data_IF_180456017556
#
_entry.id   IF_180456017556
#
_cell.length_a   1.000
_cell.length_b   1.000
_cell.length_c   1.000
_cell.angle_alpha   90.00
_cell.angle_beta   90.00
_cell.angle_gamma   90.00
#
_symmetry.space_group_name_H-M   'P 1'
#
loop_
_entity.id
_entity.type
_entity.pdbx_description
1 polymer ?
#
# COMPACT_ATOMS: atom_id res chain seq x y z
N UNK A 1 2.87 -27.72 -10.61
CA UNK A 1 4.23 -27.01 -10.57
C UNK A 1 3.91 -25.71 -11.67
N UNK A 2 3.78 -24.38 -10.74
CA UNK A 2 3.94 -22.89 -11.53
C UNK A 2 5.28 -22.36 -11.87
N UNK A 3 5.19 -22.05 -13.14
CA UNK A 3 6.26 -21.28 -13.75
C UNK A 3 6.28 -20.44 -13.33
N UNK A 4 6.74 -19.49 -12.10
CA UNK A 4 6.84 -17.99 -11.92
C UNK A 4 7.46 -17.20 -13.15
N UNK A 5 6.85 -16.68 -13.76
CA UNK A 5 7.56 -15.92 -15.37
C UNK A 5 7.98 -15.14 -14.20
N UNK A 6 9.40 -15.07 -14.30
CA UNK A 6 9.66 -13.16 -13.30
C UNK A 6 9.71 -12.06 -14.79
N UNK A 7 9.03 -11.20 -14.22
CA UNK A 7 8.68 -9.96 -15.29
C UNK A 7 10.08 -9.36 -15.08
N UNK A 8 10.75 -8.83 -15.82
CA UNK A 8 12.23 -7.68 -16.13
C UNK A 8 10.87 -5.80 -15.44
N UNK A 9 11.28 -6.05 -14.15
CA UNK A 9 11.05 -4.77 -13.75
C UNK A 9 12.25 -4.06 -13.87
N UNK A 10 12.71 -2.73 -14.02
CA UNK A 10 13.46 -2.01 -14.12
C UNK A 10 13.80 -1.40 -12.91
N UNK A 11 15.37 -0.89 -12.26
CA UNK A 11 15.65 -0.37 -11.18
C UNK A 11 14.86 0.41 -10.04
N UNK A 12 14.02 0.74 -10.63
CA UNK A 12 12.80 1.67 -9.84
C UNK A 12 11.32 0.61 -9.13
N UNK A 13 11.52 -0.64 -9.88
CA UNK A 13 10.25 -1.29 -9.55
C UNK A 13 9.42 -1.49 -10.58
N UNK A 14 9.39 0.11 -11.65
CA UNK A 14 8.41 0.04 -12.58
C UNK A 14 8.57 -1.45 -14.13
N UNK A 15 7.02 -1.54 -14.33
CA UNK A 15 6.91 -2.35 -15.96
C UNK A 15 7.44 -1.96 -16.78
N UNK A 16 8.33 -2.68 -17.35
CA UNK A 16 9.20 -2.38 -18.92
C UNK A 16 7.61 -1.92 -19.43
N UNK A 17 6.51 -2.63 -20.20
CA UNK A 17 5.48 -2.64 -20.26
C UNK A 17 4.59 -1.21 -20.30
N UNK A 18 4.68 -0.72 -19.23
CA UNK A 18 3.97 0.36 -19.09
C UNK A 18 4.94 1.93 -18.60
N UNK A 19 6.04 1.63 -18.79
CA UNK A 19 7.09 2.30 -18.71
C UNK A 19 7.15 3.57 -19.51
N UNK A 20 6.76 3.77 -20.95
CA UNK A 20 6.80 4.52 -21.91
C UNK A 20 5.30 5.55 -21.34
N UNK A 21 4.56 5.14 -21.28
CA UNK A 21 3.48 5.74 -20.68
C UNK A 21 3.66 6.75 -19.27
N UNK A 22 4.41 5.76 -18.32
CA UNK A 22 4.67 6.52 -16.89
C UNK A 22 5.44 7.72 -17.29
N UNK A 23 6.75 7.42 -18.51
CA UNK A 23 7.35 8.59 -18.68
C UNK A 23 6.65 9.94 -19.41
N UNK A 24 5.77 9.18 -20.01
CA UNK A 24 4.89 10.85 -20.81
C UNK A 24 4.05 11.33 -19.58
N UNK A 25 3.31 10.17 -19.04
CA UNK A 25 2.63 10.97 -17.57
C UNK A 25 3.80 12.04 -16.51
N UNK A 26 5.02 11.44 -16.70
CA UNK A 26 5.77 12.38 -15.86
C UNK A 26 6.12 14.10 -16.49
N UNK A 27 6.24 14.09 -17.46
CA UNK A 27 6.29 14.84 -17.99
C UNK A 27 5.34 16.46 -18.17
N UNK A 28 4.32 15.50 -17.59
CA UNK A 28 2.64 16.74 -17.73
C UNK A 28 2.13 16.57 -16.44
N UNK A 29 2.57 17.75 -15.58
CA UNK A 29 1.89 18.72 -14.58
C UNK A 29 0.34 17.67 -13.85
N UNK A 30 0.06 17.48 -13.30
CA UNK A 30 -1.20 17.60 -12.46
C UNK A 30 -2.24 18.65 -12.08
N UNK A 31 -1.27 19.35 -11.48
CA UNK A 31 -1.23 20.80 -10.77
C UNK A 31 -1.18 22.27 -11.87
N UNK A 32 -1.29 22.48 -12.86
CA UNK A 32 -0.95 23.19 -13.82
C UNK A 32 -1.80 24.57 -13.18
N UNK A 33 -0.85 25.78 -13.20
CA UNK A 33 -1.85 26.75 -13.36
C UNK A 33 -2.38 27.68 -14.18
N UNK A 34 -2.19 27.14 -15.23
CA UNK A 34 -2.94 27.13 -16.89
C UNK A 34 -3.87 26.13 -17.24
N UNK A 35 -4.81 26.28 -17.92
CA UNK A 35 -6.04 25.87 -18.73
C UNK A 35 -5.40 24.70 -20.35
N UNK A 36 -4.42 25.58 -20.70
CA UNK A 36 -3.58 25.21 -21.55
C UNK A 36 -2.97 23.55 -21.26
N UNK A 37 -2.14 24.11 -19.76
CA UNK A 37 -0.96 22.83 -19.51
C UNK A 37 -2.32 21.63 -18.88
N UNK A 38 -3.24 22.04 -18.28
CA UNK A 38 -4.00 21.27 -17.78
C UNK A 38 -4.77 20.29 -19.22
N UNK A 39 -5.35 20.82 -20.27
CA UNK A 39 -5.07 20.29 -21.13
C UNK A 39 -4.15 18.89 -22.40
N UNK A 40 -3.33 19.58 -21.62
CA UNK A 40 -2.21 18.67 -22.42
C UNK A 40 -2.04 17.30 -21.40
N UNK A 41 -2.48 17.48 -20.11
CA UNK A 41 -2.50 16.73 -18.69
C UNK A 41 -3.55 15.47 -19.12
N UNK A 42 -4.90 16.45 -19.50
CA UNK A 42 -5.98 15.50 -19.74
C UNK A 42 -5.84 14.34 -20.80
N UNK A 43 -4.97 15.47 -22.45
CA UNK A 43 -5.19 14.05 -23.48
C UNK A 43 -4.03 13.51 -23.43
N UNK A 44 -2.95 13.30 -22.83
CA UNK A 44 -2.04 12.46 -22.49
C UNK A 44 -2.55 11.36 -21.21
N UNK A 45 -3.21 11.77 -20.18
CA UNK A 45 -4.04 10.83 -19.54
C UNK A 45 -4.94 9.84 -20.70
N UNK A 46 -5.59 10.71 -21.10
CA UNK A 46 -6.61 9.69 -22.08
C UNK A 46 -6.02 8.50 -22.76
N UNK A 47 -4.33 9.35 -23.48
CA UNK A 47 -4.00 8.64 -24.57
C UNK A 47 -3.03 7.34 -24.01
N UNK A 48 -2.78 7.40 -22.44
CA UNK A 48 -2.29 6.27 -21.80
C UNK A 48 -3.38 5.74 -21.18
N UNK A 49 -4.37 6.11 -20.57
CA UNK A 49 -5.40 5.11 -20.38
C UNK A 49 -5.43 3.68 -20.24
N UNK A 50 -5.66 3.39 -21.54
CA UNK A 50 -6.35 2.42 -22.13
C UNK A 50 -5.07 1.07 -21.58
N UNK A 51 -4.21 1.65 -22.51
CA UNK A 51 -2.83 0.81 -22.21
C UNK A 51 -2.33 0.40 -20.75
N UNK A 52 -2.05 1.44 -20.01
CA UNK A 52 -2.13 1.15 -18.24
C UNK A 52 -3.32 0.59 -17.79
N UNK A 53 -4.35 0.69 -18.07
CA UNK A 53 -5.66 -0.43 -17.69
C UNK A 53 -5.17 -1.55 -18.07
N UNK A 54 -5.50 -1.85 -18.75
CA UNK A 54 -4.92 -3.27 -19.50
C UNK A 54 -3.89 -3.92 -18.99
N UNK A 55 -3.12 -2.72 -18.69
CA UNK A 55 -1.55 -3.87 -17.18
C UNK A 55 -2.67 -3.84 -15.93
N UNK A 56 -3.09 -2.46 -15.53
CA UNK A 56 -3.44 -2.81 -14.01
C UNK A 56 -4.25 -3.98 -14.02
N UNK A 57 -5.91 -4.14 -14.65
CA UNK A 57 -6.54 -4.87 -14.45
C UNK A 57 -6.15 -6.67 -15.10
N UNK A 58 -5.13 -6.67 -15.32
CA UNK A 58 -4.63 -8.04 -15.14
C UNK A 58 -4.99 -9.14 -13.98
N UNK A 59 -5.68 -10.28 -14.20
CA UNK A 59 -5.98 -11.16 -12.44
C UNK A 59 -4.77 -11.17 -11.86
N UNK A 60 -3.31 -11.39 -12.31
CA UNK A 60 -2.34 -11.93 -11.94
C UNK A 60 -1.90 -10.21 -10.97
N UNK A 61 -1.92 -9.52 -11.33
CA UNK A 61 -1.61 -7.81 -10.84
C UNK A 61 -2.82 -8.13 -9.18
N UNK A 62 -4.01 -8.38 -9.63
CA UNK A 62 -5.00 -8.08 -8.47
C UNK A 62 -4.65 -9.03 -7.56
N UNK A 63 -4.29 -10.51 -7.83
CA UNK A 63 -3.98 -11.46 -6.72
C UNK A 63 -2.14 -11.14 -6.00
N UNK A 64 -1.54 -10.61 -6.78
CA UNK A 64 -0.28 -9.92 -6.36
C UNK A 64 -0.64 -8.91 -4.95
N UNK A 65 -1.17 -7.72 -5.38
CA UNK A 65 -2.25 -6.50 -4.28
C UNK A 65 -2.56 -7.64 -3.45
N UNK A 66 -3.57 -8.47 -3.51
CA UNK A 66 -4.31 -9.18 -2.56
C UNK A 66 -3.55 -10.27 -1.43
N UNK A 67 -2.23 -10.33 -2.02
CA UNK A 67 -1.34 -11.72 -0.96
C UNK A 67 -0.79 -10.00 -0.43
N UNK A 68 -0.12 -9.04 -1.12
CA UNK A 68 0.54 -8.45 -0.05
C UNK A 68 -0.75 -7.80 1.09
N UNK A 69 -1.74 -7.10 0.63
CA UNK A 69 -2.65 -7.20 1.43
C UNK A 69 -3.35 -8.02 2.92
N UNK A 70 -3.33 -9.12 2.32
CA UNK A 70 -3.83 -10.55 3.07
C UNK A 70 -2.27 -10.90 3.69
N UNK A 71 -1.33 -10.91 3.74
CA UNK A 71 -0.04 -10.68 4.17
C UNK A 71 0.72 -9.95 5.09
N UNK A 72 -0.11 -8.50 5.27
CA UNK A 72 -0.19 -7.25 5.93
C UNK A 72 -0.93 -7.49 7.26
N UNK A 73 -2.49 -7.72 7.21
CA UNK A 73 -3.30 -8.23 7.92
C UNK A 73 -3.15 -9.65 8.54
N UNK A 74 -2.66 -10.46 7.94
CA UNK A 74 -1.82 -12.18 8.82
C UNK A 74 -0.54 -11.60 9.98
N UNK A 75 -0.01 -10.18 9.31
CA UNK A 75 0.95 -9.97 10.19
C UNK A 75 0.33 -8.94 11.23
N UNK A 76 -0.81 -8.44 11.53
CA UNK A 76 -1.02 -8.16 12.02
C UNK A 76 -1.94 -8.56 13.23
N UNK A 77 -2.52 -9.84 12.39
CA UNK A 77 -3.29 -10.82 13.17
C UNK A 77 -2.38 -11.30 14.29
N UNK A 78 -1.13 -11.82 13.65
CA UNK A 78 -0.30 -12.61 14.57
C UNK A 78 0.59 -11.59 15.78
N UNK A 79 0.75 -10.20 15.61
CA UNK A 79 0.98 -9.60 16.18
C UNK A 79 0.32 -9.36 17.89
N UNK A 80 -1.09 -9.60 17.07
CA UNK A 80 -2.63 -9.12 18.40
C UNK A 80 -1.99 -10.74 18.99
N UNK A 81 -2.47 -11.35 18.50
CA UNK A 81 -2.45 -12.97 19.07
C UNK A 81 -1.34 -13.60 20.00
N UNK A 82 -0.03 -12.85 19.74
CA UNK A 82 1.20 -12.86 20.37
C UNK A 82 1.02 -12.38 22.05
N UNK A 83 0.79 -10.85 21.48
CA UNK A 83 0.51 -9.71 22.63
C UNK A 83 -0.25 -10.16 24.05
N UNK A 84 -1.80 -10.86 23.15
CA UNK A 84 -2.79 -11.41 24.26
C UNK A 84 -1.96 -12.26 25.18
N UNK A 85 -1.29 -12.86 24.37
CA UNK A 85 -0.90 -14.56 24.87
C UNK A 85 0.36 -14.28 25.91
N UNK A 86 0.85 -13.23 25.80
CA UNK A 86 2.15 -13.17 26.51
C UNK A 86 1.58 -12.33 28.04
N UNK A 87 0.86 -11.35 27.77
CA UNK A 87 -0.05 -10.68 28.74
C UNK A 87 -1.32 -11.45 29.36
N UNK A 88 -1.72 -12.48 28.88
CA UNK A 88 -2.27 -13.48 29.83
C UNK A 88 -1.42 -14.49 31.04
N UNK A 89 -0.06 -14.97 30.04
CA UNK A 89 0.87 -15.54 30.52
C UNK A 89 1.65 -14.91 31.90
N UNK A 90 1.66 -13.45 31.77
CA UNK A 90 2.21 -12.64 33.26
C UNK A 90 1.51 -12.61 33.77
N UNK A 91 0.10 -12.09 33.34
CA UNK A 91 -0.75 -11.13 34.44
C UNK A 91 -2.65 -11.86 33.61
N UNK A 92 -2.57 -12.70 34.34
CA UNK A 92 -4.13 -13.37 33.80
C UNK A 92 -4.97 -12.80 34.77
N UNK A 93 -5.18 -11.78 35.83
CA UNK A 93 -5.94 -11.03 36.48
C UNK A 93 -6.21 -9.42 36.35
N UNK A 94 -5.28 -9.42 35.46
CA UNK A 94 -5.22 -8.16 34.77
C UNK A 94 -6.18 -7.29 33.88
N UNK A 95 -6.41 -6.05 33.84
CA UNK A 95 -6.88 -5.73 32.40
C UNK A 95 -5.64 -5.11 32.00
N UNK A 96 -5.40 -5.06 30.46
CA UNK A 96 -4.82 -5.08 29.75
C UNK A 96 -5.49 -3.50 29.09
N UNK A 97 -4.47 -2.42 29.04
CA UNK A 97 -4.64 -1.19 28.80
C UNK A 97 -3.95 -0.71 27.67
N UNK A 98 -3.71 -0.53 26.02
CA UNK A 98 -2.94 -0.30 24.90
C UNK A 98 -2.93 0.99 25.10
N UNK A 99 -1.32 1.74 25.61
CA UNK A 99 -1.67 2.67 24.66
C UNK A 99 -1.36 2.86 23.29
N UNK A 100 -1.84 3.40 22.16
CA UNK A 100 -1.42 3.69 21.06
C UNK A 100 -1.14 4.93 20.32
N UNK A 101 -0.36 5.24 19.30
CA UNK A 101 -0.28 6.44 18.68
C UNK A 101 0.85 6.59 17.28
N UNK A 102 1.44 7.39 17.02
CA UNK A 102 1.85 7.28 15.74
C UNK A 102 3.28 7.83 16.15
N UNK A 103 3.71 8.11 17.64
CA UNK A 103 5.34 8.11 18.13
C UNK A 103 6.20 8.99 17.14
N UNK A 104 5.45 9.89 16.93
CA UNK A 104 6.29 10.80 15.89
C UNK A 104 6.55 10.75 14.41
N UNK A 105 5.97 9.42 13.97
CA UNK A 105 6.27 9.37 12.73
C UNK A 105 5.05 10.05 11.40
N UNK A 106 5.41 10.12 11.11
CA UNK A 106 4.60 10.74 9.45
C UNK A 106 3.75 9.66 9.16
N UNK A 107 2.58 10.14 9.04
CA UNK A 107 1.18 9.26 8.42
C UNK A 107 1.58 9.19 7.34
N UNK A 108 2.05 9.83 6.36
CA UNK A 108 2.49 9.77 4.77
C UNK A 108 3.83 9.17 4.94
N UNK A 109 4.01 7.83 4.26
CA UNK A 109 5.09 7.33 4.28
C UNK A 109 5.79 7.61 2.98
N UNK A 110 6.62 8.75 3.27
CA UNK A 110 7.97 9.55 2.42
C UNK A 110 8.90 8.36 2.48
N UNK A 111 9.45 8.18 1.50
CA UNK A 111 10.75 7.44 0.79
C UNK A 111 11.53 7.49 2.29
N UNK A 112 12.04 5.99 2.67
CA UNK A 112 12.55 5.82 3.84
C UNK A 112 12.01 5.64 5.34
N UNK A 113 10.72 6.36 5.30
CA UNK A 113 9.72 6.12 6.60
C UNK A 113 8.82 5.02 6.23
N UNK A 114 8.75 4.23 7.43
CA UNK A 114 7.69 3.42 7.64
C UNK A 114 6.62 4.04 8.32
N UNK A 115 5.50 4.09 6.84
CA UNK A 115 4.46 4.82 7.74
C UNK A 115 3.62 4.06 8.83
N UNK A 116 3.64 4.32 9.99
CA UNK A 116 3.07 3.81 11.28
C UNK A 116 1.21 3.29 11.26
N UNK A 117 0.69 2.52 10.73
CA UNK A 117 -0.69 2.06 10.36
C UNK A 117 -1.55 2.19 11.51
N UNK A 118 -1.29 3.62 12.03
CA UNK A 118 -2.14 3.93 13.20
C UNK A 118 -4.08 2.93 12.99
N UNK A 119 -4.62 3.57 12.29
CA UNK A 119 -6.15 3.53 12.06
C UNK A 119 -6.21 2.27 12.17
N UNK A 120 -5.57 1.48 11.57
CA UNK A 120 -5.33 -0.47 11.24
C UNK A 120 -5.24 -1.28 12.57
N UNK A 121 -4.40 -0.11 13.22
CA UNK A 121 -4.19 -0.93 14.89
C UNK A 121 -5.32 -0.96 15.40
N UNK A 122 -6.00 0.87 15.75
CA UNK A 122 -6.95 1.03 16.37
C UNK A 122 -7.97 -0.15 16.42
N UNK A 123 -8.55 0.03 14.88
CA UNK A 123 -10.13 -1.05 14.39
C UNK A 123 -9.75 -2.44 15.57
N UNK A 124 -8.32 -2.81 14.83
CA UNK A 124 -8.19 -4.57 15.25
C UNK A 124 -7.90 -4.35 16.67
N UNK A 125 -7.55 -3.38 17.38
CA UNK A 125 -7.23 -3.25 18.70
C UNK A 125 -8.78 -3.17 19.54
N UNK A 126 -9.48 -2.39 18.89
CA UNK A 126 -11.35 -2.13 19.16
C UNK A 126 -12.11 -3.71 18.71
N UNK A 127 -11.33 -4.26 18.16
CA UNK A 127 -11.95 -5.86 18.26
C UNK A 127 -11.60 -6.95 19.15
N UNK A 128 -10.54 -7.17 19.84
CA UNK A 128 -9.87 -7.68 20.76
C UNK A 128 -10.18 -7.43 22.28
N UNK A 129 -10.33 -6.28 22.23
CA UNK A 129 -10.64 -5.39 23.48
C UNK A 129 -11.71 -4.88 23.49
N UNK A 130 -12.95 -5.33 24.11
CA UNK A 130 -14.31 -4.33 23.52
C UNK A 130 -14.37 -3.25 25.10
#
# INVERSE_FOLDING_TARGET
>A
MATVAHEERDANGNLTKVKPQLKALAQVSSKPSLLASYRRFADTVLETYGAMWAEVSKPRRANAKFRLYCGKQRVVASFWSKLIKQAKQRWPDRILALAYGAAGFSGSGTIGCMGVPVSQMLKEASKQFP
#
